data_IF_617028212662
#
_entry.id   IF_617028212662
#
_cell.length_a   1.000
_cell.length_b   1.000
_cell.length_c   1.000
_cell.angle_alpha   90.00
_cell.angle_beta   90.00
_cell.angle_gamma   90.00
#
_symmetry.space_group_name_H-M   'P 1'
#
loop_
_entity.id
_entity.type
_entity.pdbx_description
1 polymer ?
#
# COMPACT_ATOMS: atom_id res chain seq x y z
N UNK A 1 -2.56 8.39 25.16
CA UNK A 1 -3.75 7.25 24.67
C UNK A 1 -3.65 5.89 23.98
N UNK A 2 -3.90 4.69 24.54
CA UNK A 2 -3.71 3.68 24.44
C UNK A 2 -5.41 3.76 22.98
N UNK A 3 -5.22 3.57 21.95
CA UNK A 3 -6.30 2.92 21.11
C UNK A 3 -6.54 1.62 20.68
N UNK A 4 -7.64 1.00 20.71
CA UNK A 4 -7.61 -0.48 20.07
C UNK A 4 -7.35 -0.12 18.14
N UNK A 5 -6.54 -1.98 18.23
CA UNK A 5 -6.25 -1.91 17.46
C UNK A 5 -7.35 -1.89 15.82
N UNK A 6 -8.38 -2.17 16.23
CA UNK A 6 -10.04 -1.90 15.24
C UNK A 6 -9.94 -0.80 14.98
N UNK A 7 -9.74 0.36 15.88
CA UNK A 7 -10.15 1.74 15.88
C UNK A 7 -8.56 2.47 15.49
N UNK A 8 -7.61 1.74 15.58
CA UNK A 8 -6.23 2.26 14.93
C UNK A 8 -6.65 2.02 13.14
N UNK A 9 -7.06 0.54 12.88
CA UNK A 9 -7.43 0.23 11.57
C UNK A 9 -8.20 0.84 10.83
N UNK A 10 -9.17 1.16 11.55
CA UNK A 10 -10.52 2.15 11.10
C UNK A 10 -9.85 3.39 10.71
N UNK A 11 -9.14 4.22 11.55
CA UNK A 11 -8.54 5.56 11.51
C UNK A 11 -7.60 5.45 10.44
N UNK A 12 -6.92 4.58 9.99
CA UNK A 12 -5.97 4.16 8.84
C UNK A 12 -6.47 4.28 7.23
N UNK A 13 -8.22 3.66 7.84
CA UNK A 13 -8.74 3.75 6.42
C UNK A 13 -9.07 4.47 6.12
N UNK A 14 -9.65 5.41 7.35
CA UNK A 14 -10.53 6.76 7.10
C UNK A 14 -9.91 7.71 6.16
N UNK A 15 -8.50 8.24 7.64
CA UNK A 15 -7.82 9.56 7.07
C UNK A 15 -6.40 9.46 5.86
N UNK A 16 -6.02 8.01 5.97
CA UNK A 16 -4.57 7.68 5.40
C UNK A 16 -4.60 7.76 4.65
N UNK A 17 -2.90 8.47 4.80
CA UNK A 17 -2.07 8.97 3.85
C UNK A 17 -0.95 8.74 3.88
N UNK A 18 -0.06 8.84 2.91
CA UNK A 18 1.69 7.95 2.71
C UNK A 18 2.53 9.41 2.64
N UNK A 19 1.64 10.07 2.02
CA UNK A 19 3.01 11.32 1.40
C UNK A 19 1.56 13.04 1.49
N UNK A 20 2.67 14.00 2.15
CA UNK A 20 1.90 14.94 2.42
C UNK A 20 2.29 16.11 1.40
N UNK A 21 0.94 16.15 0.37
CA UNK A 21 1.12 17.15 -1.07
C UNK A 21 0.26 18.24 -0.78
N UNK A 22 1.03 19.48 -0.93
CA UNK A 22 -0.23 20.49 -0.82
C UNK A 22 -1.37 20.45 -1.52
N UNK A 23 -1.49 19.44 -2.63
CA UNK A 23 -3.12 19.17 -3.18
C UNK A 23 -3.54 17.70 -1.90
N UNK A 24 -2.95 17.34 -1.43
CA UNK A 24 -3.82 16.06 -0.38
C UNK A 24 -4.33 16.78 0.72
N UNK A 25 -5.92 16.64 0.93
CA UNK A 25 -6.15 17.23 2.01
C UNK A 25 -6.05 16.44 3.53
N UNK A 26 -5.68 17.40 4.48
CA UNK A 26 -5.17 16.68 5.64
C UNK A 26 -6.64 15.99 6.42
N UNK A 27 -7.26 14.99 6.22
CA UNK A 27 -8.54 14.55 7.04
C UNK A 27 -8.13 14.57 8.59
N UNK A 28 -9.31 14.30 9.68
CA UNK A 28 -8.97 13.97 10.97
C UNK A 28 -10.38 13.29 11.28
N UNK A 29 -10.52 12.10 12.63
CA UNK A 29 -11.50 11.46 12.65
C UNK A 29 -10.97 11.33 14.48
N UNK A 30 -12.23 11.27 15.22
CA UNK A 30 -12.74 11.20 16.38
C UNK A 30 -12.33 9.85 16.99
N UNK A 31 -11.49 9.30 17.57
CA UNK A 31 -11.76 7.99 18.35
C UNK A 31 -11.62 8.17 19.84
N UNK A 32 -11.87 7.19 20.69
CA UNK A 32 -11.84 6.66 22.31
C UNK A 32 -11.04 6.14 22.57
N UNK A 33 -10.33 6.67 23.51
CA UNK A 33 -8.84 5.68 23.61
C UNK A 33 -8.97 5.47 24.77
N UNK A 34 -7.82 4.57 25.93
CA UNK A 34 -7.72 4.92 27.28
C UNK A 34 -6.61 5.73 27.52
N UNK A 35 -6.97 6.80 28.54
CA UNK A 35 -5.72 7.64 28.92
C UNK A 35 -4.85 6.60 29.34
N UNK A 36 -3.45 6.51 29.20
CA UNK A 36 -2.33 5.98 30.14
C UNK A 36 -2.02 6.47 31.51
N UNK A 37 -2.17 7.40 31.68
CA UNK A 37 -1.92 8.37 32.78
C UNK A 37 -3.33 8.19 34.05
N UNK A 38 -4.29 8.14 33.53
CA UNK A 38 -5.83 8.17 34.41
C UNK A 38 -6.71 7.38 33.99
N UNK A 39 -6.13 6.19 33.64
CA UNK A 39 -7.36 4.97 33.15
C UNK A 39 -8.13 5.11 32.77
N UNK A 40 -8.81 6.63 32.59
CA UNK A 40 -9.82 6.56 31.75
C UNK A 40 -10.49 6.80 30.17
N UNK A 41 -11.47 6.63 30.32
CA UNK A 41 -11.99 6.95 28.44
C UNK A 41 -11.36 8.54 28.37
N UNK A 42 -10.53 8.38 27.25
CA UNK A 42 -10.60 9.68 26.66
C UNK A 42 -10.53 10.00 25.02
N UNK A 43 -10.89 11.26 24.22
CA UNK A 43 -11.27 11.41 23.16
C UNK A 43 -9.59 11.49 22.81
N UNK A 44 -9.73 11.33 21.37
CA UNK A 44 -8.69 12.08 20.85
C UNK A 44 -8.48 11.90 19.02
N UNK A 45 -8.50 13.34 18.61
CA UNK A 45 -8.37 13.19 17.38
C UNK A 45 -6.82 12.25 16.99
N UNK A 46 -7.33 12.00 15.39
CA UNK A 46 -6.32 11.41 14.95
C UNK A 46 -6.55 11.70 13.62
N UNK A 47 -5.06 12.62 12.46
CA UNK A 47 -5.57 13.18 11.37
C UNK A 47 -4.78 12.19 10.49
N UNK A 48 -4.61 12.43 9.28
CA UNK A 48 -3.57 11.98 8.50
C UNK A 48 -2.38 12.10 8.28
N UNK A 49 -1.85 13.16 8.94
CA UNK A 49 -0.52 13.48 9.02
C UNK A 49 0.12 12.89 10.43
N UNK A 50 -0.55 12.18 11.68
CA UNK A 50 -0.27 11.40 12.12
C UNK A 50 -0.13 9.83 11.80
N UNK A 51 -0.75 10.07 10.71
CA UNK A 51 -1.20 8.50 10.43
C UNK A 51 0.12 8.08 9.37
N UNK A 52 0.32 9.39 8.35
CA UNK A 52 1.40 9.40 7.04
C UNK A 52 2.77 8.71 8.15
N UNK A 53 3.19 10.11 9.63
CA UNK A 53 4.29 9.76 10.42
C UNK A 53 4.48 8.29 10.35
N UNK A 54 3.54 7.70 11.15
CA UNK A 54 3.23 6.38 11.57
C UNK A 54 3.92 5.63 10.74
N UNK A 55 3.55 5.19 9.48
CA UNK A 55 3.45 4.47 8.22
C UNK A 55 4.88 4.94 7.14
N UNK A 56 5.50 6.06 7.67
CA UNK A 56 6.62 6.33 6.77
C UNK A 56 7.63 5.58 6.84
N UNK A 57 8.01 4.85 8.09
CA UNK A 57 8.95 3.20 8.21
C UNK A 57 9.00 2.42 7.31
N UNK A 58 7.46 2.03 7.28
CA UNK A 58 6.99 1.08 6.26
C UNK A 58 7.44 1.30 5.26
N UNK A 59 7.09 2.43 4.88
CA UNK A 59 7.02 2.92 2.87
C UNK A 59 8.56 2.90 2.64
N UNK A 60 9.63 3.45 3.21
CA UNK A 60 10.66 3.22 3.27
C UNK A 60 10.96 1.99 2.73
N UNK A 61 11.04 0.88 3.70
CA UNK A 61 11.32 0.10 3.67
C UNK A 61 10.55 -0.98 2.08
N UNK A 62 9.47 -0.60 1.71
CA UNK A 62 9.03 -0.99 0.28
C UNK A 62 9.87 -0.11 -0.52
N UNK A 63 10.21 1.28 -0.69
CA UNK A 63 10.96 2.46 -1.55
C UNK A 63 12.36 1.16 -1.83
N UNK A 64 12.89 0.82 -0.37
CA UNK A 64 14.19 0.18 -0.76
C UNK A 64 14.04 -0.78 -1.07
N UNK A 65 13.42 -1.58 -0.70
CA UNK A 65 12.91 -3.22 -1.82
C UNK A 65 12.61 -3.29 -2.89
N UNK A 66 12.13 -1.98 -3.75
CA UNK A 66 11.77 -1.63 -4.85
C UNK A 66 13.30 -1.11 -5.54
N UNK A 67 14.00 -0.25 -4.97
CA UNK A 67 15.67 0.01 -5.25
C UNK A 67 16.26 -1.06 -5.93
N UNK A 68 16.08 -2.43 -4.94
CA UNK A 68 16.87 -3.31 -4.79
C UNK A 68 16.65 -4.35 -5.92
N UNK A 69 15.49 -4.30 -6.17
CA UNK A 69 15.27 -5.01 -7.17
C UNK A 69 15.46 -4.29 -8.34
N UNK A 70 15.34 -3.27 -8.84
CA UNK A 70 15.07 -2.03 -9.89
C UNK A 70 16.76 -2.36 -10.70
N UNK A 71 17.85 -2.16 -8.97
CA UNK A 71 18.89 -2.18 -9.70
C UNK A 71 19.80 -3.45 -10.31
N UNK A 72 18.86 -4.90 -10.07
CA UNK A 72 19.18 -6.32 -10.58
C UNK A 72 18.15 -6.57 -12.16
N UNK A 73 17.58 -5.70 -12.12
CA UNK A 73 16.73 -5.59 -13.69
C UNK A 73 18.15 -5.23 -14.98
N UNK A 74 16.98 -5.83 -16.37
CA UNK A 74 18.36 -5.67 -17.54
C UNK A 74 17.76 -4.53 -17.92
N UNK A 75 18.59 -3.54 -18.59
CA UNK A 75 17.87 -2.05 -19.36
C UNK A 75 16.37 -2.63 -20.15
N UNK A 76 16.47 -3.60 -20.93
CA UNK A 76 15.28 -4.38 -21.66
C UNK A 76 13.92 -4.46 -20.84
N UNK A 77 14.31 -5.41 -19.67
CA UNK A 77 13.04 -5.49 -18.57
C UNK A 77 12.60 -4.06 -18.49
N UNK A 78 13.42 -3.23 -18.22
CA UNK A 78 12.92 -1.78 -17.43
C UNK A 78 12.36 -1.02 -18.07
N UNK A 79 12.00 -0.94 -18.97
CA UNK A 79 10.57 -0.42 -20.01
C UNK A 79 9.33 -1.30 -19.49
N UNK A 80 9.68 -2.72 -19.17
CA UNK A 80 8.49 -3.24 -19.24
C UNK A 80 7.74 -3.00 -17.86
N UNK A 81 8.66 -2.79 -16.72
CA UNK A 81 8.45 -2.42 -15.57
C UNK A 81 7.78 -0.76 -15.36
N UNK A 82 8.37 -0.33 -15.92
CA UNK A 82 8.11 1.48 -16.28
C UNK A 82 6.71 1.79 -16.82
N UNK A 83 6.12 0.60 -17.51
CA UNK A 83 4.92 0.48 -18.43
C UNK A 83 3.64 0.25 -16.99
N UNK A 84 4.34 -0.82 -16.82
CA UNK A 84 2.98 -2.29 -16.17
C UNK A 84 3.69 -2.08 -14.54
N UNK A 85 3.87 -1.64 -14.01
CA UNK A 85 3.84 -1.59 -12.39
C UNK A 85 2.62 -0.93 -11.94
N UNK A 86 1.87 -2.14 -11.15
CA UNK A 86 0.51 -2.17 -10.48
C UNK A 86 0.72 -2.49 -9.02
N UNK A 87 0.25 -1.21 -7.97
CA UNK A 87 0.51 -1.56 -6.80
C UNK A 87 -1.26 -2.31 -6.23
N UNK A 88 -0.99 -3.15 -5.67
CA UNK A 88 -2.63 -4.52 -5.26
C UNK A 88 -2.25 -4.59 -3.68
N UNK A 89 -3.40 -5.09 -3.14
CA UNK A 89 -3.69 -4.97 -1.62
C UNK A 89 -4.25 -3.22 -0.45
N UNK A 90 -4.63 -3.92 0.37
CA UNK A 90 -4.89 -2.72 0.99
C UNK A 90 -4.10 -1.98 1.39
N UNK A 91 -3.13 -2.25 1.55
CA UNK A 91 -1.77 -0.48 1.57
C UNK A 91 -2.08 0.75 0.90
N UNK A 92 -2.33 -0.43 -0.41
CA UNK A 92 -1.93 0.68 -1.81
C UNK A 92 -3.08 1.33 -1.90
N UNK A 93 -4.14 1.37 -0.83
CA UNK A 93 -5.37 2.29 -1.29
C UNK A 93 -5.33 3.72 0.15
N UNK A 94 -3.77 3.66 0.45
CA UNK A 94 -3.39 5.18 0.78
C UNK A 94 -3.11 5.71 0.27
N UNK A 95 -3.50 7.31 0.41
CA UNK A 95 -3.69 8.01 -0.66
C UNK A 95 -1.99 8.73 -0.16
N UNK A 96 -1.58 9.18 -1.64
CA UNK A 96 -0.56 9.61 -2.19
C UNK A 96 0.80 8.70 -2.36
N UNK A 97 0.40 7.02 -2.11
CA UNK A 97 1.12 6.32 -2.73
C UNK A 97 1.69 6.22 -4.08
N UNK A 98 0.75 6.34 -4.79
CA UNK A 98 1.45 6.39 -6.73
C UNK A 98 2.49 7.87 -6.26
N UNK A 99 2.37 8.63 -5.86
CA UNK A 99 3.21 10.14 -6.04
C UNK A 99 4.60 9.65 -5.35
N UNK A 100 4.40 9.46 -4.06
CA UNK A 100 5.38 8.95 -3.01
C UNK A 100 6.38 7.81 -3.58
N UNK A 101 6.10 6.84 -4.40
CA UNK A 101 6.52 5.83 -4.73
C UNK A 101 7.42 6.83 -6.32
N UNK A 102 6.38 7.11 -7.40
CA UNK A 102 7.01 8.41 -8.27
C UNK A 102 8.12 9.14 -7.69
N UNK A 103 8.11 9.60 -7.04
CA UNK A 103 8.93 10.76 -6.43
C UNK A 103 10.62 9.89 -6.08
N UNK A 104 10.33 9.22 -5.28
CA UNK A 104 11.90 7.98 -4.86
C UNK A 104 12.50 7.30 -5.77
N UNK A 105 11.25 6.61 -6.61
CA UNK A 105 12.02 5.84 -7.68
C UNK A 105 11.82 6.08 -9.09
N UNK A 106 10.87 6.95 -9.78
CA UNK A 106 10.58 7.58 -11.14
C UNK A 106 10.41 6.58 -11.81
N UNK A 107 9.24 5.46 -11.00
CA UNK A 107 8.23 4.51 -11.45
C UNK A 107 6.98 4.79 -11.53
N UNK A 108 6.14 5.13 -12.60
CA UNK A 108 4.52 5.35 -12.74
C UNK A 108 4.12 4.36 -11.77
N UNK A 109 3.77 3.90 -10.76
CA UNK A 109 2.66 3.18 -10.05
C UNK A 109 0.97 3.16 -10.57
N UNK A 110 0.41 2.57 -10.59
CA UNK A 110 -1.00 2.33 -10.84
C UNK A 110 -1.74 1.54 -9.80
N UNK A 111 -2.38 2.07 -8.65
CA UNK A 111 -3.02 1.51 -8.18
C UNK A 111 -4.62 0.30 -8.64
N UNK A 112 -4.26 -0.33 -8.54
CA UNK A 112 -5.50 -1.51 -9.47
C UNK A 112 -7.02 -1.03 -8.86
N UNK A 113 -7.81 -0.69 -9.77
CA UNK A 113 -9.11 -0.14 -9.45
C UNK A 113 -10.07 -1.64 -8.24
N UNK A 114 -9.74 -2.93 -8.01
CA UNK A 114 -9.66 -3.65 -6.79
C UNK A 114 -8.74 -3.95 -6.35
N UNK A 115 -8.14 -3.48 -5.55
CA UNK A 115 -6.64 -3.94 -5.22
C UNK A 115 -7.05 -5.16 -4.18
N UNK A 116 -7.92 -5.16 -3.52
CA UNK A 116 -8.49 -6.00 -2.24
C UNK A 116 -8.49 -7.43 -2.88
N UNK A 117 -8.93 -7.25 -4.15
CA UNK A 117 -9.65 -8.73 -4.49
C UNK A 117 -8.81 -9.57 -6.43
N UNK A 118 -8.27 -8.56 -6.57
CA UNK A 118 -7.60 -8.69 -7.74
C UNK A 118 -6.53 -9.76 -7.58
N UNK A 119 -6.08 -9.97 -7.03
CA UNK A 119 -4.84 -11.20 -6.79
C UNK A 119 -6.22 -12.52 -6.46
N UNK A 120 -6.78 -12.80 -5.79
CA UNK A 120 -8.07 -13.66 -5.68
C UNK A 120 -8.70 -14.00 -7.01
N UNK A 121 -8.81 -12.94 -7.96
CA UNK A 121 -9.43 -12.86 -9.06
C UNK A 121 -8.40 -13.75 -10.35
N UNK A 122 -7.78 -13.30 -10.30
CA UNK A 122 -6.00 -13.83 -11.02
C UNK A 122 -6.10 -15.45 -10.92
N UNK A 123 -6.11 -15.31 -9.34
CA UNK A 123 -5.90 -16.84 -9.33
C UNK A 123 -6.63 -17.80 -9.61
N UNK A 124 -8.38 -17.47 -9.64
CA UNK A 124 -9.37 -17.56 -10.26
C UNK A 124 -9.43 -17.78 -11.27
N UNK A 125 -8.80 -17.39 -12.21
CA UNK A 125 -8.95 -17.07 -13.72
C UNK A 125 -7.74 -18.30 -14.16
N UNK A 126 -7.21 -18.74 -13.35
CA UNK A 126 -5.69 -19.67 -13.38
C UNK A 126 -5.73 -20.61 -13.27
N UNK A 127 -7.01 -20.98 -11.69
CA UNK A 127 -7.59 -22.04 -11.60
C UNK A 127 -8.58 -23.14 -12.65
N UNK A 128 -9.42 -21.85 -13.39
CA UNK A 128 -10.41 -22.47 -14.26
C UNK A 128 -9.73 -22.45 -15.96
N UNK A 129 -9.09 -22.53 -15.87
CA UNK A 129 -7.95 -22.13 -17.40
C UNK A 129 -6.61 -22.11 -17.21
N UNK A 130 -6.02 -23.43 -16.55
CA UNK A 130 -4.38 -23.57 -16.47
C UNK A 130 -3.17 -23.27 -17.97
N UNK A 131 -4.46 -23.29 -19.09
CA UNK A 131 -3.72 -23.02 -20.06
C UNK A 131 -3.56 -21.28 -20.92
N UNK A 132 -3.84 -20.62 -19.57
CA UNK A 132 -4.23 -19.12 -19.99
C UNK A 132 -2.74 -18.71 -18.98
N UNK A 133 -1.90 -19.29 -18.29
CA UNK A 133 -0.42 -19.16 -18.37
C UNK A 133 0.45 -19.19 -19.59
N UNK A 134 1.35 -18.78 -19.80
CA UNK A 134 2.76 -18.35 -20.78
C UNK A 134 3.30 -19.66 -20.03
N UNK A 135 4.00 -20.96 -21.08
CA UNK A 135 4.47 -22.06 -21.08
C UNK A 135 5.54 -21.97 -19.48
N UNK A 136 6.06 -21.16 -19.52
CA UNK A 136 7.42 -21.03 -18.86
C UNK A 136 6.99 -20.85 -17.04
N UNK A 137 5.72 -20.48 -17.35
CA UNK A 137 5.14 -19.75 -15.77
C UNK A 137 4.57 -20.94 -15.29
N UNK A 138 3.61 -21.83 -16.31
CA UNK A 138 3.25 -23.13 -15.97
C UNK A 138 4.04 -24.42 -15.58
N UNK A 139 5.40 -24.62 -16.27
CA UNK A 139 5.95 -25.30 -15.83
C UNK A 139 6.67 -25.02 -14.11
N UNK A 140 6.57 -23.66 -13.82
CA UNK A 140 7.11 -23.53 -12.34
C UNK A 140 5.84 -23.44 -11.39
N UNK A 141 4.84 -23.47 -11.95
CA UNK A 141 3.60 -23.63 -11.07
C UNK A 141 3.53 -24.77 -10.83
N UNK A 142 3.81 -26.46 -11.78
CA UNK A 142 3.56 -27.79 -11.10
C UNK A 142 4.78 -28.27 -10.53
N UNK A 143 6.35 -27.62 -9.92
CA UNK A 143 6.66 -28.06 -9.51
C UNK A 143 6.54 -27.68 -7.77
#
# INVERSE_FOLDING_TARGET
VAIGIHDAEAAKIEVGMIHCSEQLENLSVEVIGKSLETNRPKKVVIDSMLVADAVEPFMQDIIDGINVILERLSPELMMGVYNNAVAVGGSSRLRGLEERIFDEVAIPVKVSDDPMTVVAKGTAIVAAEPLALEPEVRLRAMK
#
